data_IF_310827318114
#
_entry.id   IF_310827318114
#
_cell.length_a   1.000
_cell.length_b   1.000
_cell.length_c   1.000
_cell.angle_alpha   90.00
_cell.angle_beta   90.00
_cell.angle_gamma   90.00
#
_symmetry.space_group_name_H-M   'P 1'
#
loop_
_entity.id
_entity.type
_entity.pdbx_description
1 polymer ?
#
# COMPACT_ATOMS: atom_id res chain seq x y z
N UNK A 1 35.06 21.15 3.97
CA UNK A 1 36.55 22.01 3.75
C UNK A 1 37.44 22.43 5.01
N UNK A 2 38.73 22.46 5.17
CA UNK A 2 39.31 23.07 6.46
C UNK A 2 39.57 24.30 6.53
N UNK A 3 39.15 25.06 7.46
CA UNK A 3 39.13 26.33 7.64
C UNK A 3 40.66 26.94 7.71
N UNK A 4 41.16 26.06 7.71
CA UNK A 4 42.96 26.81 7.84
C UNK A 4 43.13 27.16 6.11
N UNK A 5 43.30 25.95 5.24
CA UNK A 5 43.01 26.00 4.16
C UNK A 5 41.94 25.93 3.01
N UNK A 6 41.56 26.79 3.19
CA UNK A 6 39.67 26.89 2.39
C UNK A 6 40.17 26.37 0.94
N UNK A 7 39.61 25.96 0.00
CA UNK A 7 39.56 25.87 -1.29
C UNK A 7 41.04 25.67 -1.87
N UNK A 8 41.79 24.43 -1.25
CA UNK A 8 42.56 23.68 -1.97
C UNK A 8 42.85 22.85 -3.19
N UNK A 9 44.03 23.48 -3.88
CA UNK A 9 43.54 22.42 -5.62
C UNK A 9 42.82 21.03 -5.43
N UNK A 10 43.06 20.57 -4.64
CA UNK A 10 41.85 19.29 -4.58
C UNK A 10 41.39 19.14 -4.01
N UNK A 11 40.13 20.13 -3.19
CA UNK A 11 39.20 20.53 -3.66
C UNK A 11 38.41 20.98 -4.46
N UNK A 12 39.13 22.24 -5.04
CA UNK A 12 38.61 22.76 -6.14
C UNK A 12 38.20 21.58 -7.52
N UNK A 13 39.34 20.78 -7.40
CA UNK A 13 39.22 19.67 -8.77
C UNK A 13 38.21 19.19 -8.15
N UNK A 14 37.80 18.40 -7.14
CA UNK A 14 36.26 17.98 -6.96
C UNK A 14 35.32 18.16 -6.68
N UNK A 15 35.58 19.76 -6.42
CA UNK A 15 33.99 20.70 -6.57
C UNK A 15 33.51 21.04 -8.08
N UNK A 16 34.84 21.07 -9.22
CA UNK A 16 34.41 20.98 -10.48
C UNK A 16 33.71 19.61 -11.03
N UNK A 17 33.96 18.89 -10.36
CA UNK A 17 33.96 17.03 -10.96
C UNK A 17 32.12 17.13 -10.22
N UNK A 18 31.87 16.83 -9.35
CA UNK A 18 30.72 17.28 -8.20
C UNK A 18 29.53 18.52 -9.10
N UNK A 19 30.12 19.24 -9.58
CA UNK A 19 29.17 19.85 -10.91
C UNK A 19 28.44 19.71 -11.85
N UNK A 20 28.76 18.48 -12.24
CA UNK A 20 28.20 17.82 -13.11
C UNK A 20 26.57 16.94 -12.79
N UNK A 21 26.54 17.18 -11.41
CA UNK A 21 25.67 16.16 -10.79
C UNK A 21 24.18 16.97 -10.99
N UNK A 22 24.24 18.45 -10.58
CA UNK A 22 23.32 19.57 -10.68
C UNK A 22 23.07 19.26 -9.74
N UNK A 23 22.94 18.86 -8.30
CA UNK A 23 22.69 18.65 -6.56
C UNK A 23 22.99 19.85 -6.12
N UNK A 24 22.23 20.15 -5.25
CA UNK A 24 21.86 21.10 -3.91
C UNK A 24 23.03 20.70 -3.30
N UNK A 25 24.47 21.40 -3.25
CA UNK A 25 25.91 21.32 -2.63
C UNK A 25 25.46 22.58 -0.91
N UNK A 26 26.08 21.97 0.19
CA UNK A 26 26.36 22.58 1.32
C UNK A 26 27.70 22.72 1.69
N UNK A 27 28.25 24.11 1.67
CA UNK A 27 29.24 24.08 2.46
C UNK A 27 29.47 23.83 3.66
N UNK A 28 30.69 22.73 4.28
CA UNK A 28 30.64 22.83 5.55
C UNK A 28 32.37 22.83 5.90
N UNK A 29 33.26 24.20 6.54
CA UNK A 29 33.80 24.61 7.14
C UNK A 29 34.35 24.50 8.33
N UNK A 30 35.53 23.05 8.18
CA UNK A 30 35.45 22.29 10.20
C UNK A 30 36.68 23.17 10.26
N UNK A 31 37.07 22.77 11.50
CA UNK A 31 38.46 23.84 12.40
C UNK A 31 37.94 24.91 12.58
N UNK A 32 36.58 25.42 12.92
CA UNK A 32 36.89 27.23 13.31
C UNK A 32 36.90 27.01 14.49
N UNK A 33 37.37 26.40 15.17
CA UNK A 33 38.30 26.16 16.45
C UNK A 33 39.66 27.38 16.64
N UNK A 34 40.53 27.03 15.72
CA UNK A 34 41.49 27.66 14.42
C UNK A 34 41.52 29.07 14.99
N UNK A 35 40.22 29.37 14.36
CA UNK A 35 40.45 30.96 14.40
C UNK A 35 39.45 31.47 16.00
N UNK A 36 40.23 32.88 16.12
CA UNK A 36 40.15 33.59 17.19
C UNK A 36 39.12 34.31 17.72
N UNK A 37 38.75 34.59 16.35
CA UNK A 37 37.45 35.77 16.16
C UNK A 37 36.58 35.27 15.58
N UNK A 38 35.59 35.89 16.11
CA UNK A 38 34.06 36.30 14.85
C UNK A 38 34.18 36.75 13.62
N UNK A 39 35.41 37.66 13.73
CA UNK A 39 35.23 38.07 12.37
C UNK A 39 36.40 37.35 11.56
N UNK A 40 37.27 36.67 12.06
CA UNK A 40 38.22 35.74 11.32
C UNK A 40 37.40 34.78 10.50
N UNK A 41 36.01 34.55 11.67
CA UNK A 41 34.82 33.00 10.68
C UNK A 41 34.35 34.01 10.39
N UNK A 42 33.87 35.19 9.93
CA UNK A 42 32.52 35.69 9.11
C UNK A 42 33.64 36.03 7.77
N UNK A 43 35.07 36.00 7.67
CA UNK A 43 36.19 36.54 6.44
C UNK A 43 36.17 34.86 5.70
N UNK A 44 36.46 33.95 6.37
CA UNK A 44 36.47 32.44 5.88
C UNK A 44 35.57 32.30 5.10
N UNK A 45 33.97 32.58 5.83
CA UNK A 45 32.62 32.14 5.02
C UNK A 45 32.52 33.02 3.99
N UNK A 46 32.96 34.27 4.05
CA UNK A 46 32.60 35.14 2.86
C UNK A 46 33.46 34.73 1.89
N UNK A 47 34.89 34.54 2.17
CA UNK A 47 36.08 33.89 1.43
C UNK A 47 35.19 32.54 0.50
N UNK A 48 34.71 31.51 1.35
CA UNK A 48 34.33 30.69 0.82
C UNK A 48 32.94 30.67 0.04
N UNK A 49 32.37 31.61 0.33
CA UNK A 49 30.97 31.74 -0.49
C UNK A 49 31.52 32.71 -1.96
N UNK A 50 32.19 33.58 -1.72
CA UNK A 50 32.64 34.33 -3.35
C UNK A 50 33.23 33.24 -3.75
N UNK A 51 34.11 32.49 -3.82
CA UNK A 51 35.23 30.98 -4.49
C UNK A 51 33.94 30.03 -4.69
N UNK A 52 33.22 29.42 -4.14
CA UNK A 52 31.77 28.93 -4.33
C UNK A 52 30.91 29.56 -5.48
N UNK A 53 30.61 30.70 -5.22
CA UNK A 53 30.02 31.31 -6.58
C UNK A 53 30.79 31.44 -7.89
N UNK A 54 31.66 32.01 -7.52
CA UNK A 54 32.60 32.08 -9.21
C UNK A 54 32.56 30.56 -9.50
N UNK A 55 32.87 29.46 -8.91
CA UNK A 55 33.62 28.30 -9.44
C UNK A 55 32.31 27.39 -9.56
N UNK A 56 31.40 27.81 -9.02
CA UNK A 56 29.81 26.78 -9.51
C UNK A 56 28.82 27.20 -9.69
N UNK A 57 28.67 28.31 -9.68
CA UNK A 57 27.99 29.86 -10.37
C UNK A 57 27.02 29.40 -9.52
N UNK A 58 26.93 29.33 -7.97
CA UNK A 58 25.48 29.21 -7.34
C UNK A 58 25.41 30.82 -6.81
N UNK A 59 24.10 31.09 -6.96
CA UNK A 59 23.24 32.20 -6.74
C UNK A 59 22.93 33.08 -4.93
N UNK A 60 23.48 31.44 -4.03
CA UNK A 60 23.63 31.79 -2.97
C UNK A 60 24.03 30.60 -2.24
N UNK A 61 25.32 30.38 -1.93
CA UNK A 61 26.08 29.14 -1.39
C UNK A 61 25.66 29.11 -0.03
N UNK A 62 25.22 28.58 0.83
CA UNK A 62 25.25 27.84 2.39
C UNK A 62 26.39 27.72 2.70
N UNK A 63 26.98 28.61 3.39
CA UNK A 63 28.18 28.14 3.76
C UNK A 63 28.17 28.01 5.66
N UNK A 64 28.54 26.81 6.26
CA UNK A 64 28.81 26.65 7.80
C UNK A 64 30.36 26.50 7.93
N UNK A 65 30.40 27.11 9.21
CA UNK A 65 31.84 26.94 10.04
C UNK A 65 31.21 26.42 11.11
N UNK A 66 31.43 25.41 11.38
CA UNK A 66 31.75 23.90 12.50
C UNK A 66 33.13 23.78 13.24
N UNK A 67 32.88 23.24 14.48
CA UNK A 67 34.04 23.04 15.05
C UNK A 67 33.66 21.20 15.25
N UNK A 68 34.03 20.43 14.30
CA UNK A 68 33.57 18.72 14.98
C UNK A 68 34.04 18.08 16.25
N UNK A 69 35.38 18.94 16.81
CA UNK A 69 35.94 18.63 18.26
C UNK A 69 35.37 18.88 18.94
N UNK A 70 34.69 19.97 19.04
CA UNK A 70 34.08 20.88 20.36
C UNK A 70 32.62 19.94 20.38
N UNK A 71 31.90 19.60 18.94
CA UNK A 71 31.23 19.00 18.69
C UNK A 71 30.76 17.16 19.01
N UNK A 72 32.18 16.64 18.95
CA UNK A 72 32.46 15.53 19.41
C UNK A 72 32.65 15.21 20.72
N UNK A 73 33.41 16.38 21.51
CA UNK A 73 33.65 16.99 23.26
C UNK A 73 32.50 16.74 23.81
N UNK A 74 31.07 17.42 23.37
CA UNK A 74 30.25 17.90 23.92
C UNK A 74 28.90 16.35 23.30
N UNK A 75 29.37 15.61 22.65
CA UNK A 75 28.40 14.31 22.22
C UNK A 75 29.04 13.40 23.08
N UNK A 76 30.48 13.39 23.43
CA UNK A 76 31.00 12.11 24.11
C UNK A 76 30.86 12.17 26.21
N UNK A 77 30.80 13.86 26.21
CA UNK A 77 30.41 13.93 27.91
C UNK A 77 29.07 13.96 27.85
N UNK A 78 27.94 14.08 26.85
CA UNK A 78 26.38 13.80 27.39
C UNK A 78 26.63 12.61 27.54
N UNK A 79 27.36 11.66 26.52
CA UNK A 79 27.06 10.29 26.43
C UNK A 79 27.78 9.69 27.93
N UNK A 80 28.33 10.08 28.63
CA UNK A 80 29.19 9.35 30.03
C UNK A 80 30.67 9.30 29.60
N UNK A 81 31.35 9.37 28.36
CA UNK A 81 32.44 8.94 27.54
C UNK A 81 33.60 9.68 27.77
N UNK A 82 34.34 9.50 28.84
CA UNK A 82 35.89 9.74 29.10
C UNK A 82 37.24 9.47 27.96
N UNK A 83 37.17 10.49 26.94
CA UNK A 83 38.02 10.19 26.30
C UNK A 83 39.57 10.07 26.68
N UNK A 84 39.92 9.69 27.75
CA UNK A 84 41.14 9.24 28.69
C UNK A 84 41.24 8.19 28.37
N UNK A 85 40.85 7.20 27.26
CA UNK A 85 41.44 5.71 27.45
C UNK A 85 42.40 4.99 26.02
N UNK A 86 42.12 6.51 25.02
CA UNK A 86 42.85 5.91 23.77
C UNK A 86 44.11 6.30 23.40
N UNK A 87 44.89 6.86 24.59
CA UNK A 87 46.18 7.60 24.46
C UNK A 87 47.30 7.25 25.52
N UNK A 88 46.98 6.07 26.20
CA UNK A 88 48.52 5.89 26.98
C UNK A 88 49.11 4.56 26.91
N UNK A 89 50.55 4.14 26.41
CA UNK A 89 51.50 3.27 26.72
C UNK A 89 51.71 3.02 27.90
N UNK A 90 51.44 1.56 28.41
CA UNK A 90 51.94 0.91 29.56
C UNK A 90 51.43 1.36 31.47
N UNK A 91 51.15 0.61 32.01
CA UNK A 91 51.38 0.62 33.71
C UNK A 91 49.98 1.32 34.36
N UNK A 92 48.99 0.15 34.76
CA UNK A 92 49.17 0.03 36.34
C UNK A 92 48.46 0.92 37.35
N UNK A 93 47.04 0.82 37.34
CA UNK A 93 46.14 0.88 38.43
C UNK A 93 45.99 2.19 38.72
N UNK A 94 44.49 1.92 40.18
CA UNK A 94 43.85 1.34 40.01
C UNK A 94 42.00 2.01 39.54
N UNK A 95 41.36 1.25 39.20
CA UNK A 95 39.96 1.80 38.69
C UNK A 95 38.75 2.79 39.75
N UNK A 96 38.65 3.93 39.33
CA UNK A 96 37.69 4.13 40.39
C UNK A 96 35.86 3.53 39.53
N UNK A 97 35.64 2.41 40.32
CA UNK A 97 34.10 2.13 39.84
C UNK A 97 33.47 3.53 40.20
N UNK A 98 32.17 3.61 39.08
CA UNK A 98 31.11 4.50 39.22
C UNK A 98 30.25 3.81 37.98
N UNK A 99 29.40 3.69 38.31
CA UNK A 99 27.83 3.10 38.06
C UNK A 99 27.62 4.74 36.98
N UNK A 100 27.46 3.90 35.73
CA UNK A 100 26.23 4.88 35.37
C UNK A 100 25.70 4.03 34.05
N UNK A 101 24.05 3.44 34.58
CA UNK A 101 23.39 2.77 33.29
C UNK A 101 23.88 3.74 31.82
N UNK A 102 23.91 3.18 30.79
CA UNK A 102 23.49 3.99 29.99
C UNK A 102 22.75 4.46 29.51
N UNK A 103 22.55 5.82 29.23
CA UNK A 103 20.96 6.71 29.24
C UNK A 103 20.27 5.95 27.93
N UNK A 104 19.21 5.28 28.32
CA UNK A 104 17.60 4.77 27.57
C UNK A 104 17.87 5.63 26.69
N UNK A 105 17.77 6.17 25.21
CA UNK A 105 17.83 5.57 23.73
C UNK A 105 16.59 6.77 23.92
N UNK A 106 16.21 7.52 24.05
CA UNK A 106 15.22 8.85 24.27
C UNK A 106 16.06 10.09 23.28
N UNK A 107 15.89 10.35 22.30
CA UNK A 107 16.90 11.29 21.75
C UNK A 107 16.81 12.68 21.67
N UNK A 108 15.45 12.65 21.87
CA UNK A 108 15.20 14.29 22.47
C UNK A 108 15.59 14.34 24.13
N UNK A 109 15.90 13.50 24.93
CA UNK A 109 16.49 13.40 26.43
C UNK A 109 18.29 13.95 26.09
N UNK A 110 18.61 13.25 24.98
CA UNK A 110 20.12 13.77 24.56
C UNK A 110 20.40 15.29 24.69
N UNK A 111 19.45 15.60 23.22
CA UNK A 111 19.24 16.72 22.65
C UNK A 111 19.26 17.82 23.38
N UNK A 112 18.41 18.03 24.43
CA UNK A 112 18.45 18.69 25.89
C UNK A 112 19.34 18.96 26.43
N UNK A 113 20.04 17.24 26.81
CA UNK A 113 21.46 17.98 27.42
C UNK A 113 22.34 18.23 26.80
N UNK A 114 22.52 18.18 25.28
CA UNK A 114 24.01 18.67 24.48
C UNK A 114 23.76 20.19 24.45
N UNK A 115 22.41 20.88 24.58
CA UNK A 115 21.54 21.94 23.86
C UNK A 115 22.29 22.75 25.32
N UNK A 116 22.26 22.42 26.60
CA UNK A 116 22.58 22.98 27.50
C UNK A 116 24.38 23.19 27.33
N UNK A 117 25.20 21.90 26.46
CA UNK A 117 26.86 22.40 27.14
C UNK A 117 27.25 23.16 25.96
N UNK A 118 28.30 23.70 26.64
CA UNK A 118 29.03 25.32 25.89
C UNK A 118 29.55 24.54 24.42
N UNK A 119 30.36 23.59 24.90
CA UNK A 119 31.11 22.93 23.64
C UNK A 119 29.79 22.92 22.60
N UNK A 120 29.06 22.44 22.55
CA UNK A 120 27.80 22.00 21.31
C UNK A 120 27.67 23.43 20.70
N UNK A 121 27.23 24.71 21.36
CA UNK A 121 26.79 26.10 21.12
C UNK A 121 28.15 26.39 20.17
N UNK A 122 28.91 26.35 21.08
CA UNK A 122 30.53 26.83 20.03
C UNK A 122 30.84 26.29 18.78
N UNK A 123 30.44 24.94 18.60
CA UNK A 123 31.00 24.43 17.46
C UNK A 123 29.73 24.80 15.99
N UNK A 124 28.77 24.96 16.72
CA UNK A 124 27.81 25.29 15.43
C UNK A 124 27.50 24.47 14.67
N UNK A 125 27.29 23.47 15.45
CA UNK A 125 27.01 21.68 14.99
C UNK A 125 25.16 21.77 15.16
N UNK A 126 24.68 22.11 16.06
CA UNK A 126 23.71 21.97 15.82
C UNK A 126 22.90 23.15 14.83
N UNK A 127 23.56 24.27 14.27
CA UNK A 127 23.08 24.96 13.22
C UNK A 127 23.18 24.26 11.82
N UNK A 128 24.18 23.54 11.67
CA UNK A 128 24.59 22.22 10.51
C UNK A 128 23.21 21.36 10.84
N UNK A 129 22.93 20.71 11.87
CA UNK A 129 21.77 19.62 12.25
C UNK A 129 20.49 20.19 11.55
N UNK A 130 20.04 21.20 11.95
CA UNK A 130 18.95 22.09 11.45
C UNK A 130 19.08 22.64 9.91
N UNK A 131 20.18 23.28 9.56
CA UNK A 131 20.31 23.20 8.04
C UNK A 131 20.25 22.05 7.16
N UNK A 132 20.63 20.91 7.88
CA UNK A 132 20.65 19.65 6.65
C UNK A 132 19.47 19.15 7.28
N UNK A 133 18.52 18.80 8.37
CA UNK A 133 17.04 18.45 8.16
C UNK A 133 15.79 19.58 7.27
N UNK A 134 16.12 20.62 7.59
CA UNK A 134 15.35 21.83 6.53
C UNK A 134 15.71 21.45 5.03
N UNK A 135 16.74 20.89 4.86
CA UNK A 135 17.46 20.64 3.59
C UNK A 135 16.57 19.55 2.93
N UNK A 136 16.10 18.25 4.40
CA UNK A 136 16.23 16.76 4.00
C UNK A 136 14.40 16.57 4.22
N UNK A 137 13.90 18.14 4.93
CA UNK A 137 12.12 17.69 5.28
C UNK A 137 11.37 18.95 5.18
N UNK A 138 12.24 20.03 4.54
CA UNK A 138 11.47 21.62 3.38
C UNK A 138 11.15 22.43 4.60
N UNK A 139 11.95 23.19 4.96
CA UNK A 139 11.55 24.35 5.54
C UNK A 139 11.90 26.00 4.63
N UNK A 140 12.84 25.59 3.66
CA UNK A 140 13.32 26.13 2.83
C UNK A 140 13.06 26.00 0.88
N UNK A 141 13.06 27.13 0.29
CA UNK A 141 13.02 26.90 -0.88
C UNK A 141 13.59 26.05 -1.67
N UNK A 142 13.29 24.70 -1.52
CA UNK A 142 14.28 23.31 -2.35
C UNK A 142 14.12 22.10 -1.29
N UNK A 143 14.41 22.30 -0.13
CA UNK A 143 14.64 21.33 0.92
C UNK A 143 13.05 19.61 0.76
N UNK A 144 12.21 20.29 0.51
CA UNK A 144 10.52 18.88 0.09
C UNK A 144 10.87 18.49 -1.23
N UNK A 145 11.64 19.21 -1.94
CA UNK A 145 11.21 18.77 -3.76
C UNK A 145 11.45 17.58 -4.11
N UNK A 146 12.54 16.57 -3.58
CA UNK A 146 13.20 15.91 -3.98
C UNK A 146 12.39 14.30 -3.40
N UNK A 147 11.67 14.54 -2.21
CA UNK A 147 10.60 13.75 -1.83
C UNK A 147 9.16 14.14 -2.41
N UNK A 148 9.01 15.64 -2.67
CA UNK A 148 7.66 15.66 -3.44
C UNK A 148 8.25 15.35 -5.01
N UNK A 149 9.14 15.37 -5.90
CA UNK A 149 9.22 14.91 -6.97
C UNK A 149 9.17 13.00 -6.83
N UNK A 150 9.99 12.40 -6.12
CA UNK A 150 10.04 11.00 -6.21
C UNK A 150 8.50 10.63 -5.98
N UNK A 151 7.44 11.29 -4.74
CA UNK A 151 6.38 10.86 -4.64
C UNK A 151 5.02 11.16 -5.78
N UNK A 152 5.36 12.67 -6.53
CA UNK A 152 4.39 12.98 -7.35
C UNK A 152 4.06 11.92 -8.62
N UNK A 153 4.81 11.28 -8.77
CA UNK A 153 4.74 10.00 -9.94
C UNK A 153 3.99 9.08 -9.53
N UNK A 154 4.49 8.33 -8.59
CA UNK A 154 3.89 7.32 -7.86
C UNK A 154 2.17 7.73 -7.53
N UNK A 155 1.77 8.33 -7.31
CA UNK A 155 0.88 9.24 -6.27
C UNK A 155 -0.19 9.51 -7.85
N UNK A 156 0.11 9.92 -8.73
CA UNK A 156 -0.40 10.61 -9.83
C UNK A 156 -1.23 9.01 -10.41
N UNK A 157 -0.15 8.27 -10.64
CA UNK A 157 -0.22 6.92 -10.75
C UNK A 157 -1.13 6.18 -10.23
N UNK A 158 -1.28 5.85 -8.70
CA UNK A 158 -2.46 5.37 -8.40
C UNK A 158 -3.52 6.05 -8.19
N UNK A 159 -3.52 7.44 -7.93
CA UNK A 159 -4.75 8.21 -8.02
C UNK A 159 -5.58 7.86 -9.97
N UNK A 160 -4.54 7.54 -10.66
CA UNK A 160 -5.41 7.24 -11.71
C UNK A 160 -5.94 5.71 -11.59
N UNK A 161 -4.90 4.78 -11.36
CA UNK A 161 -5.84 3.39 -11.05
C UNK A 161 -6.87 3.45 -10.18
N UNK A 162 -6.66 3.99 -9.22
CA UNK A 162 -8.10 4.46 -8.67
C UNK A 162 -8.88 4.55 -9.13
N UNK A 163 -8.87 5.60 -10.21
CA UNK A 163 -10.26 6.08 -10.96
C UNK A 163 -10.52 5.13 -12.00
N UNK A 164 -9.47 4.29 -12.78
CA UNK A 164 -9.69 3.51 -13.53
C UNK A 164 -10.77 2.28 -12.94
N UNK A 165 -9.96 1.89 -11.95
CA UNK A 165 -10.71 0.57 -11.17
C UNK A 165 -12.34 1.02 -10.81
N UNK A 166 -12.55 2.52 -10.08
CA UNK A 166 -13.43 2.79 -9.78
C UNK A 166 -15.01 3.01 -10.52
N UNK A 167 -14.37 3.04 -12.06
CA UNK A 167 -14.68 3.19 -12.85
C UNK A 167 -15.33 1.91 -13.63
N UNK A 168 -14.14 1.01 -13.16
CA UNK A 168 -14.77 -0.46 -14.24
C UNK A 168 -15.82 -1.12 -12.88
N UNK A 169 -15.16 -1.33 -11.67
CA UNK A 169 -16.38 -1.42 -11.08
C UNK A 169 -18.08 -0.87 -10.98
N UNK A 170 -17.86 0.53 -10.93
CA UNK A 170 -19.26 1.30 -11.49
C UNK A 170 -20.27 0.32 -12.66
N UNK A 171 -18.69 -0.33 -13.47
CA UNK A 171 -19.41 -0.58 -14.64
C UNK A 171 -20.43 -1.69 -14.37
N UNK A 172 -19.31 -2.68 -14.05
CA UNK A 172 -19.91 -4.06 -13.65
C UNK A 172 -20.88 -4.14 -12.35
N UNK A 173 -20.94 -3.44 -11.55
CA UNK A 173 -21.98 -3.25 -10.96
C UNK A 173 -23.53 -3.14 -11.13
N UNK A 174 -23.28 -1.87 -11.95
CA UNK A 174 -24.64 -2.20 -13.22
C UNK A 174 -25.32 -3.03 -13.70
N UNK A 175 -24.19 -3.28 -14.97
CA UNK A 175 -24.16 -4.54 -15.45
C UNK A 175 -25.16 -5.87 -14.56
N UNK A 176 -24.02 -6.01 -13.76
CA UNK A 176 -24.52 -7.08 -12.72
C UNK A 176 -25.92 -6.84 -12.07
N UNK A 177 -26.02 -5.64 -11.63
CA UNK A 177 -27.62 -5.62 -11.40
C UNK A 177 -28.84 -5.46 -12.34
N UNK A 178 -28.45 -5.35 -13.78
CA UNK A 178 -29.21 -5.50 -14.76
C UNK A 178 -29.59 -6.94 -15.13
N UNK A 179 -28.64 -7.99 -15.25
CA UNK A 179 -28.71 -9.43 -14.98
C UNK A 179 -29.52 -10.05 -13.81
N UNK A 180 -29.53 -9.41 -12.70
CA UNK A 180 -30.06 -10.06 -11.09
C UNK A 180 -31.59 -9.87 -11.56
N UNK A 181 -31.99 -8.37 -12.23
CA UNK A 181 -33.31 -8.40 -12.32
C UNK A 181 -33.61 -9.04 -13.87
N UNK A 182 -32.54 -9.54 -14.58
CA UNK A 182 -33.50 -10.56 -15.20
C UNK A 182 -33.95 -11.73 -15.46
N UNK A 183 -33.14 -12.52 -14.66
CA UNK A 183 -33.09 -13.61 -13.59
C UNK A 183 -34.23 -13.46 -12.93
N UNK A 184 -34.57 -12.63 -12.46
CA UNK A 184 -36.06 -12.38 -11.37
C UNK A 184 -37.30 -12.58 -12.30
N UNK A 185 -36.91 -11.89 -13.61
CA UNK A 185 -38.24 -11.94 -14.69
C UNK A 185 -38.20 -13.16 -15.13
N UNK A 186 -37.01 -13.56 -15.61
CA UNK A 186 -37.80 -15.29 -16.13
C UNK A 186 -37.78 -16.41 -14.92
N UNK A 187 -37.06 -16.48 -13.81
CA UNK A 187 -37.97 -16.79 -12.60
C UNK A 187 -39.29 -16.74 -12.27
N UNK A 188 -39.93 -15.27 -12.17
CA UNK A 188 -41.60 -14.97 -11.92
C UNK A 188 -42.02 -15.51 -13.65
N UNK A 189 -41.46 -15.68 -14.64
CA UNK A 189 -42.57 -16.21 -15.89
C UNK A 189 -42.19 -17.78 -15.40
N UNK A 190 -41.50 -18.35 -15.13
CA UNK A 190 -41.48 -19.78 -15.35
C UNK A 190 -42.30 -20.14 -13.78
N UNK A 191 -42.35 -19.62 -12.52
CA UNK A 191 -43.46 -19.73 -11.42
C UNK A 191 -44.85 -19.41 -12.50
N UNK A 192 -45.04 -18.75 -13.15
CA UNK A 192 -46.32 -18.48 -13.94
C UNK A 192 -46.36 -19.32 -14.96
N UNK A 193 -45.74 -20.03 -15.61
CA UNK A 193 -46.33 -21.20 -16.71
C UNK A 193 -45.92 -22.35 -15.74
N UNK A 194 -45.32 -22.60 -14.80
CA UNK A 194 -45.27 -23.93 -14.24
C UNK A 194 -46.76 -23.59 -13.55
N UNK A 195 -47.38 -22.83 -12.57
CA UNK A 195 -48.74 -23.19 -12.34
C UNK A 195 -49.71 -22.96 -13.71
N UNK A 196 -49.49 -22.59 -14.97
CA UNK A 196 -50.64 -22.81 -15.74
C UNK A 196 -50.38 -23.98 -16.46
N UNK A 197 -49.39 -24.77 -16.60
CA UNK A 197 -49.42 -26.47 -16.97
C UNK A 197 -49.49 -27.15 -15.92
N UNK A 198 -49.75 -26.66 -14.78
CA UNK A 198 -50.31 -27.90 -13.30
C UNK A 198 -51.87 -27.72 -13.58
N UNK A 199 -52.08 -26.69 -13.89
CA UNK A 199 -53.69 -26.37 -14.07
C UNK A 199 -54.49 -27.05 -15.35
N UNK A 200 -53.85 -27.08 -16.35
CA UNK A 200 -53.76 -27.83 -17.56
C UNK A 200 -54.06 -29.01 -17.78
N UNK A 201 -52.78 -29.73 -16.89
CA UNK A 201 -52.28 -30.78 -16.41
C UNK A 201 -53.67 -31.54 -15.75
N UNK A 202 -54.26 -30.95 -14.58
CA UNK A 202 -55.27 -31.39 -14.05
C UNK A 202 -56.50 -31.47 -14.98
N UNK A 203 -56.90 -30.94 -15.34
CA UNK A 203 -57.74 -30.51 -16.27
C UNK A 203 -57.88 -31.60 -17.71
N UNK A 204 -56.94 -32.09 -17.88
CA UNK A 204 -56.67 -32.90 -18.99
C UNK A 204 -56.93 -34.45 -18.44
N UNK A 205 -56.09 -34.51 -16.93
CA UNK A 205 -55.92 -35.66 -16.08
C UNK A 205 -58.08 -36.00 -16.08
N UNK A 206 -58.75 -35.05 -15.41
CA UNK A 206 -59.92 -35.18 -15.40
C UNK A 206 -60.89 -35.25 -16.28
N UNK A 207 -60.41 -35.21 -17.45
CA UNK A 207 -61.41 -35.45 -19.35
C UNK A 207 -60.74 -36.91 -19.37
N UNK A 208 -59.85 -37.53 -19.19
CA UNK A 208 -59.05 -38.91 -19.67
C UNK A 208 -59.75 -39.72 -18.26
N UNK A 209 -60.50 -39.51 -17.14
CA UNK A 209 -60.84 -40.07 -16.09
C UNK A 209 -62.43 -39.93 -16.17
N UNK A 210 -62.59 -39.31 -16.72
CA UNK A 210 -63.78 -39.25 -17.54
C UNK A 210 -64.55 -40.24 -18.97
N UNK A 211 -63.13 -39.97 -20.03
CA UNK A 211 -63.22 -41.18 -20.88
C UNK A 211 -62.81 -42.43 -20.46
N UNK A 212 -61.81 -43.00 -19.59
CA UNK A 212 -61.65 -44.29 -19.04
C UNK A 212 -63.16 -44.79 -18.46
N UNK A 213 -63.70 -43.96 -17.67
CA UNK A 213 -64.44 -44.41 -16.71
C UNK A 213 -65.71 -44.51 -17.84
N UNK A 214 -65.67 -44.08 -18.68
CA UNK A 214 -67.22 -44.97 -19.75
C UNK A 214 -66.83 -46.24 -20.46
N UNK A 215 -64.96 -46.13 -21.05
CA UNK A 215 -64.51 -47.05 -21.57
C UNK A 215 -64.62 -48.29 -20.67
N UNK A 216 -64.48 -48.20 -19.08
CA UNK A 216 -64.71 -49.46 -17.99
C UNK A 216 -66.23 -49.59 -17.72
N UNK A 217 -66.86 -48.93 -17.74
CA UNK A 217 -68.18 -49.33 -17.38
C UNK A 217 -69.02 -50.39 -18.84
N UNK A 218 -68.04 -49.49 -20.37
CA UNK A 218 -68.37 -50.69 -21.66
C UNK A 218 -67.75 -52.41 -21.37
N UNK A 219 -66.42 -51.94 -21.30
CA UNK A 219 -66.11 -52.98 -20.71
C UNK A 219 -66.33 -53.98 -19.96
N UNK A 220 -66.81 -53.75 -18.68
CA UNK A 220 -67.98 -54.48 -17.66
C UNK A 220 -69.17 -54.94 -18.22
N UNK A 221 -69.82 -54.36 -18.83
CA UNK A 221 -71.14 -54.65 -19.83
C UNK A 221 -70.36 -55.91 -20.83
N UNK A 222 -69.50 -55.86 -21.63
CA UNK A 222 -69.05 -56.54 -22.56
C UNK A 222 -68.87 -57.90 -21.45
N UNK A 223 -68.16 -58.06 -20.73
CA UNK A 223 -67.43 -58.94 -20.05
C UNK A 223 -68.64 -59.57 -19.37
N UNK A 224 -69.87 -59.19 -18.69
CA UNK A 224 -71.03 -59.64 -17.97
C UNK A 224 -71.52 -59.95 -19.13
N UNK A 225 -71.77 -59.72 -20.53
CA UNK A 225 -72.60 -60.48 -21.40
C UNK A 225 -71.52 -61.67 -22.06
N UNK A 226 -70.54 -61.59 -21.95
CA UNK A 226 -69.69 -62.87 -22.70
C UNK A 226 -69.46 -63.73 -21.34
N UNK A 227 -69.55 -63.24 -20.57
CA UNK A 227 -68.97 -64.12 -18.98
C UNK A 227 -70.55 -64.64 -18.53
N UNK A 228 -71.59 -64.87 -19.19
CA UNK A 228 -72.97 -65.51 -18.53
C UNK A 228 -73.05 -66.82 -18.47
N UNK A 229 -73.22 -67.46 -17.47
CA UNK A 229 -73.60 -68.74 -17.68
C UNK A 229 -74.80 -69.45 -18.40
N UNK A 230 -75.53 -68.54 -18.44
CA UNK A 230 -76.67 -68.75 -19.85
C UNK A 230 -75.48 -68.97 -21.31
N UNK A 231 -74.75 -68.40 -21.57
CA UNK A 231 -73.66 -68.01 -22.92
C UNK A 231 -72.73 -69.53 -22.62
N UNK A 232 -73.12 -69.93 -22.27
CA UNK A 232 -71.96 -71.52 -22.19
C UNK A 232 -71.81 -72.57 -23.43
N UNK A 233 -72.62 -71.90 -24.32
CA UNK A 233 -72.25 -72.73 -25.50
C UNK A 233 -71.75 -72.02 -26.59
N UNK A 234 -71.77 -70.59 -26.60
CA UNK A 234 -71.18 -69.44 -27.18
C UNK A 234 -69.84 -69.44 -26.62
N UNK A 235 -69.21 -69.61 -25.66
CA UNK A 235 -68.07 -69.64 -25.10
C UNK A 235 -67.24 -71.02 -25.49
N UNK A 236 -67.52 -72.08 -25.50
CA UNK A 236 -67.23 -73.35 -25.99
C UNK A 236 -66.87 -72.97 -27.47
N UNK A 237 -67.85 -72.93 -28.53
CA UNK A 237 -67.33 -72.52 -29.93
C UNK A 237 -66.47 -71.59 -29.71
N UNK A 238 -66.35 -70.43 -29.33
CA UNK A 238 -65.00 -69.30 -28.93
C UNK A 238 -63.76 -69.73 -29.18
N UNK A 239 -63.74 -70.61 -27.80
CA UNK A 239 -62.62 -71.71 -27.10
C UNK A 239 -62.33 -73.16 -28.20
N UNK A 240 -63.08 -73.58 -29.20
CA UNK A 240 -62.93 -74.19 -30.36
C UNK A 240 -62.20 -73.45 -31.61
N UNK A 241 -62.69 -72.28 -31.31
CA UNK A 241 -61.63 -71.70 -32.81
C UNK A 241 -62.65 -71.07 -33.96
N UNK A 242 -63.81 -71.68 -33.90
CA UNK A 242 -64.92 -70.78 -34.88
C UNK A 242 -65.26 -69.96 -35.18
N UNK A 243 -65.11 -69.29 -36.25
CA UNK A 243 -65.42 -67.50 -35.91
C UNK A 243 -67.09 -67.40 -36.94
N UNK A 244 -67.61 -67.04 -35.99
CA UNK A 244 -68.79 -66.86 -36.21
C UNK A 244 -69.99 -65.93 -35.54
N UNK A 245 -69.58 -64.56 -35.27
CA UNK A 245 -70.40 -63.61 -34.53
C UNK A 245 -72.01 -63.45 -34.56
N UNK A 246 -72.51 -63.72 -33.80
CA UNK A 246 -74.24 -63.74 -34.11
C UNK A 246 -74.85 -61.70 -34.00
N UNK A 247 -74.09 -61.37 -33.28
CA UNK A 247 -74.20 -59.79 -33.32
C UNK A 247 -74.67 -59.46 -34.39
N UNK A 248 -75.68 -58.86 -34.83
CA UNK A 248 -76.05 -57.51 -36.02
C UNK A 248 -76.83 -56.96 -34.86
#
# INVERSE_FOLDING_TARGET
MSADRPFSESEVRFLEYIRQWQKKVVFVVNKADILESVDEVDAVKEFVADNAQRILRLDRPAVIAVSSRAALRAKLAAAGISLTSLSDDGEGGPAPSSSAGGPGTDPEALEAVLASSIDWRSSNFGELERQVSNFLIGGSEGGGEGVRLKLQTPLFVADALLGAAGRQLAVDLEAARAELEGVKLVGRQLAKFRSEMEKDAASQRAALQQVLSEVLVRAERFVDQTVQLSNAPLLVSIAAGNREYPFR
#
